data_IF_545298843464
#
_entry.id   IF_545298843464
#
_cell.length_a   1.000
_cell.length_b   1.000
_cell.length_c   1.000
_cell.angle_alpha   90.00
_cell.angle_beta   90.00
_cell.angle_gamma   90.00
#
_symmetry.space_group_name_H-M   'P 1'
#
loop_
_entity.id
_entity.type
_entity.pdbx_description
1 polymer ?
#
# COMPACT_ATOMS: atom_id res chain seq x y z
N UNK A 1 3.13 10.78 -8.16
CA UNK A 1 2.15 9.83 -7.02
C UNK A 1 1.24 9.65 -7.67
N UNK A 2 0.27 8.44 -7.21
CA UNK A 2 -0.95 8.02 -7.67
C UNK A 2 -1.90 8.73 -6.96
N UNK A 3 -2.26 9.07 -5.63
CA UNK A 3 -2.73 10.16 -4.99
C UNK A 3 -3.19 11.10 -5.19
N UNK A 4 -4.53 11.16 -5.42
CA UNK A 4 -4.86 12.75 -5.85
C UNK A 4 -5.43 13.68 -4.39
N UNK A 5 -6.14 13.13 -3.49
CA UNK A 5 -6.31 13.00 -2.34
C UNK A 5 -6.53 12.22 -1.46
N UNK A 6 -6.23 13.36 -0.02
CA UNK A 6 -6.08 11.72 1.30
C UNK A 6 -6.57 12.72 2.40
N UNK A 7 -8.05 12.61 2.46
CA UNK A 7 -8.53 13.16 3.77
C UNK A 7 -8.71 12.40 4.94
N UNK A 8 -7.75 12.78 5.71
CA UNK A 8 -7.85 11.83 7.13
C UNK A 8 -8.65 12.26 8.40
N UNK A 9 -9.54 11.83 8.82
CA UNK A 9 -10.69 12.27 9.80
C UNK A 9 -9.95 11.03 11.04
N UNK A 10 -9.58 12.35 12.37
CA UNK A 10 -9.15 11.50 13.48
C UNK A 10 -9.96 11.36 14.84
N UNK A 11 -11.37 12.44 14.70
CA UNK A 11 -12.24 12.79 16.21
C UNK A 11 -13.52 12.22 15.54
N UNK A 12 -13.97 11.61 14.58
CA UNK A 12 -15.18 11.29 14.29
C UNK A 12 -15.32 11.28 12.53
N UNK A 13 -15.73 10.50 11.94
CA UNK A 13 -16.48 10.37 10.81
C UNK A 13 -18.00 10.42 10.46
N UNK A 14 -17.99 10.28 9.47
CA UNK A 14 -19.79 9.73 8.71
C UNK A 14 -19.49 8.02 9.17
N UNK A 15 -21.16 7.85 9.57
CA UNK A 15 -21.60 6.28 9.67
C UNK A 15 -21.42 5.41 7.86
N UNK A 16 -20.82 6.45 7.21
CA UNK A 16 -20.83 6.07 6.13
C UNK A 16 -19.21 5.12 6.06
N UNK A 17 -18.67 4.90 7.07
CA UNK A 17 -17.55 4.48 7.35
C UNK A 17 -17.55 3.55 7.97
N UNK A 18 -17.93 2.53 8.48
CA UNK A 18 -18.46 1.51 9.31
C UNK A 18 -16.95 1.00 10.16
N UNK A 19 -17.38 0.31 11.23
CA UNK A 19 -15.84 -0.94 11.78
C UNK A 19 -14.85 0.08 12.12
N UNK A 20 -14.68 1.42 12.24
CA UNK A 20 -13.39 1.95 12.98
C UNK A 20 -13.76 2.61 14.26
N UNK A 21 -12.54 2.92 14.84
CA UNK A 21 -12.48 2.99 16.50
C UNK A 21 -12.02 4.21 16.59
N UNK A 22 -10.88 4.58 15.66
CA UNK A 22 -10.15 6.23 16.06
C UNK A 22 -9.72 6.79 14.85
N UNK A 23 -9.59 6.71 13.91
CA UNK A 23 -9.02 7.28 12.76
C UNK A 23 -9.36 6.86 11.71
N UNK A 24 -9.64 7.24 10.60
CA UNK A 24 -10.08 6.76 8.96
C UNK A 24 -9.24 7.67 7.99
N UNK A 25 -8.44 7.06 6.81
CA UNK A 25 -8.24 7.43 6.20
C UNK A 25 -8.65 7.41 4.69
N UNK A 26 -9.27 8.28 3.83
CA UNK A 26 -10.16 7.86 2.76
C UNK A 26 -9.28 8.25 1.14
N UNK A 27 -8.51 7.32 0.91
CA UNK A 27 -7.54 8.14 -0.42
C UNK A 27 -8.11 8.27 -2.13
N UNK A 28 -8.24 8.64 -2.63
CA UNK A 28 -8.63 9.30 -3.98
C UNK A 28 -7.72 9.00 -4.99
N UNK A 29 -7.72 8.04 -5.24
CA UNK A 29 -6.56 7.60 -6.71
C UNK A 29 -6.97 8.37 -7.73
N UNK A 30 -6.03 9.33 -8.37
CA UNK A 30 -5.95 9.62 -9.56
C UNK A 30 -6.31 8.63 -11.09
N UNK A 31 -6.90 9.36 -12.15
CA UNK A 31 -6.86 9.10 -13.21
C UNK A 31 -5.07 8.54 -14.00
N UNK A 32 -5.24 8.51 -14.54
CA UNK A 32 -3.90 8.11 -15.77
C UNK A 32 -3.86 9.27 -16.61
N UNK A 33 -2.78 9.32 -17.23
CA UNK A 33 -2.70 10.37 -18.60
C UNK A 33 -3.72 10.14 -19.73
N UNK A 34 -4.23 10.90 -20.50
CA UNK A 34 -5.24 10.92 -21.60
C UNK A 34 -4.50 10.74 -22.90
N UNK A 35 -3.83 11.42 -22.72
CA UNK A 35 -3.15 12.25 -23.88
C UNK A 35 -1.81 11.77 -24.78
N UNK A 36 -0.72 11.43 -23.35
CA UNK A 36 0.50 10.39 -23.51
C UNK A 36 0.95 9.23 -22.73
N UNK A 37 1.95 8.60 -22.84
CA UNK A 37 2.88 7.93 -21.99
C UNK A 37 3.75 8.84 -21.31
N UNK A 38 3.56 8.50 -20.12
CA UNK A 38 4.64 9.35 -18.64
C UNK A 38 4.69 8.28 -17.97
N UNK A 39 6.28 8.12 -17.74
CA UNK A 39 7.06 7.77 -16.81
C UNK A 39 7.87 8.26 -15.60
N UNK A 40 7.86 8.28 -14.36
CA UNK A 40 8.58 8.68 -13.64
C UNK A 40 8.87 7.92 -12.69
N UNK A 41 10.52 7.88 -12.74
CA UNK A 41 11.12 6.95 -11.49
C UNK A 41 12.05 8.10 -10.58
N UNK A 42 11.98 7.31 -9.55
CA UNK A 42 12.76 8.33 -8.29
C UNK A 42 13.47 7.10 -7.27
N UNK A 43 14.62 7.71 -6.90
CA UNK A 43 15.49 7.46 -5.65
C UNK A 43 15.53 8.50 -4.76
N UNK A 44 15.77 7.66 -3.32
CA UNK A 44 15.55 8.00 -2.01
C UNK A 44 16.04 7.60 -0.78
N UNK A 45 16.13 8.07 0.29
CA UNK A 45 17.07 7.16 1.38
C UNK A 45 15.83 5.89 1.74
N UNK A 46 14.65 5.96 2.05
CA UNK A 46 13.92 4.95 2.29
C UNK A 46 14.21 3.85 1.19
N UNK A 47 13.98 4.05 -0.27
CA UNK A 47 14.20 3.21 -1.27
C UNK A 47 13.78 3.57 -2.43
N UNK A 48 13.80 2.58 -3.88
CA UNK A 48 12.93 3.54 -4.97
C UNK A 48 11.97 3.16 -5.59
N UNK A 49 11.61 3.74 -6.68
CA UNK A 49 10.32 3.08 -7.37
C UNK A 49 10.31 4.16 -8.57
N UNK A 50 9.17 3.32 -9.67
CA UNK A 50 9.17 4.08 -10.89
C UNK A 50 7.15 4.12 -10.32
N UNK A 51 6.97 5.21 -11.65
CA UNK A 51 5.44 5.36 -12.00
C UNK A 51 5.48 5.23 -13.69
N UNK A 52 4.11 4.55 -14.02
CA UNK A 52 4.18 5.16 -15.39
C UNK A 52 2.53 4.96 -15.82
N UNK A 53 1.86 5.82 -16.50
CA UNK A 53 0.63 6.12 -16.90
C UNK A 53 0.78 6.54 -18.36
N UNK A 54 -0.55 6.07 -18.66
CA UNK A 54 -0.94 6.76 -20.29
C UNK A 54 -2.21 6.30 -20.41
N UNK A 55 -2.85 6.63 -22.11
CA UNK A 55 -4.10 6.38 -22.43
C UNK A 55 -3.62 4.40 -22.74
N UNK A 56 -5.13 3.90 -22.82
CA UNK A 56 -5.61 2.67 -23.52
C UNK A 56 -6.07 2.38 -24.61
N UNK A 57 -5.96 3.09 -25.75
CA UNK A 57 -7.23 3.74 -26.72
C UNK A 57 -7.88 4.89 -26.37
N UNK A 58 -8.72 5.21 -26.95
CA UNK A 58 -9.46 6.46 -26.83
C UNK A 58 -10.81 6.94 -25.59
N UNK A 59 -10.45 5.67 -24.72
CA UNK A 59 -11.54 5.60 -23.54
C UNK A 59 -10.79 5.46 -22.64
N UNK A 60 -9.74 4.58 -22.38
CA UNK A 60 -9.07 3.90 -20.89
C UNK A 60 -7.63 4.85 -21.10
N UNK A 61 -7.64 4.75 -19.82
CA UNK A 61 -6.36 5.34 -19.15
C UNK A 61 -5.91 4.49 -17.72
N UNK A 62 -4.39 3.87 -18.31
CA UNK A 62 -3.77 3.29 -16.75
C UNK A 62 -2.75 4.57 -16.05
N UNK A 63 -2.91 4.27 -15.18
CA UNK A 63 -1.61 4.37 -14.08
C UNK A 63 -0.55 3.38 -13.27
N UNK A 64 0.07 3.22 -13.16
CA UNK A 64 0.63 1.57 -12.24
C UNK A 64 2.01 2.28 -11.49
N UNK A 65 2.32 2.21 -10.22
CA UNK A 65 3.35 2.26 -9.38
C UNK A 65 3.89 1.11 -8.59
N UNK A 66 5.33 0.84 -9.00
CA UNK A 66 6.17 -0.20 -8.03
C UNK A 66 6.56 0.80 -7.08
N UNK A 67 7.25 0.46 -5.72
CA UNK A 67 8.27 0.76 -4.89
C UNK A 67 8.76 -0.37 -4.48
N UNK A 68 9.93 0.12 -3.95
CA UNK A 68 10.73 -0.75 -2.82
C UNK A 68 11.53 -0.39 -1.99
N UNK A 69 11.84 -0.52 -1.22
CA UNK A 69 13.34 -0.41 -0.10
C UNK A 69 13.96 -0.76 -0.49
N UNK A 70 15.20 -0.57 -0.40
CA UNK A 70 17.18 -1.44 -0.59
C UNK A 70 17.76 -0.82 0.45
N UNK A 71 17.06 -1.04 2.37
CA UNK A 71 17.72 -0.32 2.80
C UNK A 71 18.29 -1.60 3.94
N UNK A 72 18.55 -2.95 3.50
CA UNK A 72 18.53 -4.06 3.83
C UNK A 72 20.10 -4.28 3.25
N UNK A 73 20.20 -4.01 1.86
CA UNK A 73 21.49 -3.99 0.46
C UNK A 73 22.56 -2.74 1.20
N UNK A 74 21.78 -1.56 1.97
CA UNK A 74 23.17 -1.22 2.78
C UNK A 74 23.44 -0.75 4.33
N UNK A 75 22.05 -2.15 5.11
CA UNK A 75 22.66 -2.38 6.68
C UNK A 75 23.93 -2.45 6.97
N UNK A 76 24.79 -2.91 6.44
CA UNK A 76 26.23 -2.85 6.52
C UNK A 76 27.17 -1.82 6.52
N UNK A 77 26.73 -0.93 5.39
CA UNK A 77 27.47 0.38 5.09
C UNK A 77 27.17 1.18 6.34
N UNK A 78 26.17 1.02 7.12
CA UNK A 78 25.75 2.29 7.72
C UNK A 78 25.68 1.41 9.21
N UNK A 79 26.09 0.28 9.41
CA UNK A 79 26.23 -0.33 10.99
C UNK A 79 25.21 -0.32 11.32
N UNK A 80 24.28 -0.81 10.92
CA UNK A 80 22.20 -1.03 11.31
C UNK A 80 22.06 -2.21 12.14
N UNK A 81 22.28 -3.01 12.70
CA UNK A 81 22.34 -4.35 13.23
C UNK A 81 21.27 -4.78 14.17
N UNK A 82 20.56 -3.56 14.28
CA UNK A 82 19.21 -3.41 14.79
C UNK A 82 18.18 -4.70 13.70
N UNK A 83 18.34 -4.51 12.80
CA UNK A 83 17.20 -5.24 11.79
C UNK A 83 17.08 -4.20 11.03
N UNK A 84 16.51 -3.80 9.38
CA UNK A 84 16.09 -3.05 8.84
C UNK A 84 14.51 -3.44 8.13
N UNK A 85 13.61 -2.88 8.57
CA UNK A 85 12.44 -3.19 7.46
C UNK A 85 12.71 -3.14 6.09
N UNK A 86 12.70 -4.25 5.16
CA UNK A 86 11.77 -4.32 4.00
C UNK A 86 10.38 -3.65 3.60
N UNK A 87 10.00 -3.07 2.63
CA UNK A 87 8.87 -3.41 2.22
C UNK A 87 9.25 -2.79 0.49
N UNK A 88 8.40 -3.28 -0.17
CA UNK A 88 7.72 -3.38 -1.47
C UNK A 88 6.14 -3.45 -1.64
N UNK A 89 5.93 -2.13 -2.55
CA UNK A 89 4.37 -2.20 -3.17
C UNK A 89 4.39 -2.02 -4.51
N UNK A 90 2.98 -2.58 -4.91
CA UNK A 90 2.71 -2.18 -6.54
C UNK A 90 1.02 -2.07 -6.65
N UNK A 91 0.88 -0.58 -7.09
CA UNK A 91 -0.74 -0.12 -7.57
C UNK A 91 -0.63 0.15 -8.58
N UNK A 92 -2.06 -0.29 -8.93
CA UNK A 92 -2.33 0.12 -10.55
C UNK A 92 -3.91 0.51 -11.01
N UNK A 93 -4.28 1.53 -10.85
CA UNK A 93 -5.44 1.89 -11.34
C UNK A 93 -5.60 2.20 -13.19
N UNK A 94 -6.85 1.53 -13.64
CA UNK A 94 -7.33 1.39 -14.81
C UNK A 94 -8.66 2.06 -14.91
N UNK A 95 -8.96 3.28 -15.96
CA UNK A 95 -9.83 3.60 -15.60
C UNK A 95 -10.67 3.71 -17.46
N UNK A 96 -11.94 3.00 -17.39
CA UNK A 96 -12.45 2.93 -18.67
C UNK A 96 -13.85 4.32 -19.04
N UNK A 97 -13.95 4.98 -19.87
CA UNK A 97 -15.13 6.03 -19.96
C UNK A 97 -15.34 5.37 -21.59
N UNK A 98 -16.81 4.35 -21.17
CA UNK A 98 -17.08 4.70 -22.33
C UNK A 98 -18.04 5.55 -23.17
N UNK A 99 -18.70 6.29 -22.56
CA UNK A 99 -18.84 7.85 -22.48
C UNK A 99 -18.72 8.86 -21.55
N UNK A 100 -19.59 9.89 -21.47
CA UNK A 100 -19.78 11.01 -20.83
C UNK A 100 -20.32 10.36 -19.35
N UNK A 101 -21.09 9.85 -19.40
CA UNK A 101 -22.25 9.08 -18.15
C UNK A 101 -21.68 8.35 -17.50
N UNK A 102 -20.93 7.01 -18.15
CA UNK A 102 -20.52 6.29 -17.75
C UNK A 102 -19.09 5.82 -17.31
N UNK A 103 -18.41 5.75 -16.10
CA UNK A 103 -16.84 5.11 -15.82
C UNK A 103 -17.41 4.17 -14.77
N UNK A 104 -16.12 3.35 -15.30
CA UNK A 104 -15.77 2.13 -14.73
C UNK A 104 -14.07 2.30 -14.45
N UNK A 105 -13.57 1.71 -13.13
CA UNK A 105 -12.77 1.95 -12.59
C UNK A 105 -12.31 0.46 -12.32
N UNK A 106 -11.02 -0.27 -12.47
CA UNK A 106 -10.57 -1.50 -11.65
C UNK A 106 -9.24 -0.62 -10.38
N UNK A 107 -9.09 -0.35 -9.40
CA UNK A 107 -8.01 -0.88 -8.43
C UNK A 107 -7.35 -2.07 -7.97
N UNK A 108 -6.00 -1.93 -8.17
CA UNK A 108 -5.37 -2.99 -7.17
C UNK A 108 -3.69 -2.76 -6.25
N UNK A 109 -4.19 -2.84 -5.57
CA UNK A 109 -3.03 -2.10 -4.80
C UNK A 109 -2.22 -3.37 -3.63
N UNK A 110 -1.17 -4.02 -4.56
CA UNK A 110 -0.50 -5.26 -3.27
C UNK A 110 0.84 -4.62 -2.62
N UNK A 111 0.92 -4.90 -1.14
CA UNK A 111 2.10 -4.58 -0.38
C UNK A 111 2.25 -5.71 0.86
N UNK A 112 3.70 -5.27 0.83
CA UNK A 112 4.61 -6.36 1.62
C UNK A 112 5.53 -5.62 2.48
N UNK A 113 5.79 -6.03 3.83
CA UNK A 113 7.04 -5.47 4.29
C UNK A 113 7.52 -6.72 5.19
N UNK A 114 8.64 -6.75 5.55
CA UNK A 114 9.16 -7.65 5.89
C UNK A 114 10.36 -6.97 7.19
N UNK A 115 10.44 -7.32 8.63
CA UNK A 115 11.26 -7.04 9.63
C UNK A 115 11.86 -8.32 9.93
N UNK A 116 13.09 -8.47 10.03
CA UNK A 116 14.32 -9.27 10.43
C UNK A 116 14.95 -9.32 11.57
N UNK A 117 15.08 -9.44 12.51
CA UNK A 117 16.22 -9.12 13.80
C UNK A 117 16.49 -10.30 13.93
N UNK A 118 17.96 -10.89 14.11
CA UNK A 118 18.62 -12.10 14.69
C UNK A 118 18.85 -11.44 16.22
N UNK A 119 19.34 -12.65 16.81
CA UNK A 119 19.69 -12.17 17.89
C UNK A 119 21.38 -11.39 18.27
N UNK A 120 22.15 -11.43 17.41
CA UNK A 120 23.39 -10.70 17.69
C UNK A 120 22.93 -8.69 17.75
N UNK A 121 22.00 -8.94 16.09
CA UNK A 121 21.57 -7.27 16.41
C UNK A 121 20.52 -6.94 17.39
N UNK A 122 19.61 -7.92 17.80
CA UNK A 122 18.91 -7.22 19.10
C UNK A 122 20.08 -7.24 20.30
N UNK A 123 21.04 -8.08 20.55
CA UNK A 123 22.03 -7.48 21.89
C UNK A 123 22.83 -6.23 21.60
N UNK A 124 23.27 -5.91 20.55
CA UNK A 124 23.80 -4.91 20.10
C UNK A 124 22.95 -3.61 19.98
N UNK A 125 21.70 -3.52 19.72
CA UNK A 125 20.50 -2.50 20.30
C UNK A 125 20.37 -2.67 21.66
N UNK A 126 20.70 -3.31 22.50
CA UNK A 126 20.00 -3.60 23.85
C UNK A 126 18.73 -4.14 23.97
N UNK A 127 18.03 -4.70 22.83
CA UNK A 127 16.76 -5.56 22.82
C UNK A 127 16.94 -6.72 23.74
N UNK A 128 16.17 -7.48 24.06
CA UNK A 128 15.76 -8.22 24.46
C UNK A 128 15.03 -9.51 23.72
N UNK A 129 14.61 -9.29 22.82
CA UNK A 129 13.68 -9.91 21.56
C UNK A 129 14.14 -9.86 20.27
N UNK A 130 14.71 -11.41 19.88
CA UNK A 130 14.51 -11.01 18.58
C UNK A 130 13.59 -12.00 17.32
N UNK A 131 13.70 -11.81 16.35
CA UNK A 131 12.43 -12.54 15.38
C UNK A 131 11.79 -11.56 14.29
N UNK A 132 11.02 -12.06 13.53
CA UNK A 132 10.68 -11.92 12.09
C UNK A 132 8.98 -11.55 12.33
N UNK A 133 9.05 -10.43 11.55
CA UNK A 133 7.74 -9.99 11.29
C UNK A 133 7.49 -9.90 9.96
N UNK A 134 6.19 -10.52 9.01
CA UNK A 134 6.14 -10.11 7.96
C UNK A 134 4.58 -9.72 7.63
N UNK A 135 4.58 -9.07 6.60
CA UNK A 135 3.41 -8.56 6.46
C UNK A 135 2.95 -8.68 4.82
N UNK A 136 1.74 -8.97 4.56
CA UNK A 136 1.04 -9.33 3.03
C UNK A 136 -0.49 -8.29 3.08
N UNK A 137 -0.43 -7.49 1.84
CA UNK A 137 -1.97 -7.15 1.71
C UNK A 137 -2.25 -7.12 0.66
N UNK A 138 -3.10 -7.39 -0.04
CA UNK A 138 -3.96 -7.84 -1.60
C UNK A 138 -5.12 -7.20 -1.20
N UNK A 139 -5.49 -5.96 -2.02
CA UNK A 139 -6.49 -5.76 -2.44
C UNK A 139 -7.09 -5.58 -3.43
N UNK A 140 -8.24 -5.83 -4.19
CA UNK A 140 -8.87 -5.51 -5.67
C UNK A 140 -10.06 -5.20 -5.17
N UNK A 141 -10.25 -4.11 -6.32
CA UNK A 141 -11.89 -3.48 -6.25
C UNK A 141 -12.46 -2.71 -7.77
N UNK A 142 -13.17 -3.17 -7.71
CA UNK A 142 -14.37 -2.08 -9.17
C UNK A 142 -15.15 -1.10 -9.21
N UNK A 143 -14.84 0.15 -9.52
CA UNK A 143 -15.66 0.60 -9.31
C UNK A 143 -16.84 1.47 -10.62
N UNK A 144 -17.73 1.34 -10.68
CA UNK A 144 -19.04 1.96 -11.43
C UNK A 144 -19.80 2.99 -11.06
N UNK A 145 -19.36 4.29 -11.72
CA UNK A 145 -20.33 5.52 -11.66
C UNK A 145 -21.27 5.70 -12.77
N UNK A 146 -22.59 5.61 -12.31
CA UNK A 146 -23.62 6.32 -13.57
C UNK A 146 -23.94 7.58 -13.40
N UNK A 147 -23.79 8.51 -14.13
CA UNK A 147 -24.82 9.72 -13.93
C UNK A 147 -25.63 9.73 -14.32
N UNK A 148 -26.76 10.20 -13.89
CA UNK A 148 -28.31 10.04 -14.19
C UNK A 148 -28.68 11.33 -14.88
N UNK A 149 -28.60 12.55 -14.72
CA UNK A 149 -28.51 13.88 -14.24
C UNK A 149 -27.63 14.76 -14.12
N UNK A 150 -27.66 16.12 -13.90
CA UNK A 150 -26.86 16.84 -13.49
C UNK A 150 -27.21 16.94 -12.00
N UNK A 151 -28.18 16.03 -11.47
CA UNK A 151 -28.41 16.50 -9.76
C UNK A 151 -28.27 14.87 -9.63
N UNK A 152 -28.43 13.87 -10.31
CA UNK A 152 -28.04 12.90 -9.84
C UNK A 152 -26.58 11.79 -10.34
N UNK A 153 -26.32 10.60 -9.33
CA UNK A 153 -25.56 9.81 -10.05
C UNK A 153 -25.62 8.34 -8.74
N UNK A 154 -24.98 7.82 -9.24
CA UNK A 154 -25.28 6.34 -8.67
C UNK A 154 -23.14 5.90 -8.79
N UNK A 155 -22.90 5.26 -7.71
CA UNK A 155 -21.57 5.13 -7.25
C UNK A 155 -21.44 3.59 -6.51
N UNK A 156 -21.10 2.58 -7.68
CA UNK A 156 -21.30 1.62 -6.62
C UNK A 156 -19.76 0.63 -6.70
N UNK A 157 -19.21 0.59 -5.84
CA UNK A 157 -18.10 -0.19 -4.86
C UNK A 157 -17.86 -2.20 -4.92
N UNK A 158 -17.22 -2.87 -5.57
CA UNK A 158 -17.27 -4.28 -5.26
C UNK A 158 -16.09 -3.82 -4.64
N UNK A 159 -14.80 -4.72 -3.15
CA UNK A 159 -13.67 -4.94 -3.32
C UNK A 159 -13.66 -6.26 -2.42
N UNK A 160 -12.23 -6.80 -2.73
CA UNK A 160 -11.83 -8.04 -1.81
C UNK A 160 -10.12 -7.79 -1.30
N UNK A 161 -10.46 -7.72 -0.13
CA UNK A 161 -8.73 -7.12 0.47
C UNK A 161 -8.65 -8.60 1.50
N UNK A 162 -7.26 -8.93 1.65
CA UNK A 162 -6.48 -10.20 2.23
C UNK A 162 -5.67 -9.37 2.95
N UNK A 163 -5.12 -9.83 3.78
CA UNK A 163 -3.98 -9.09 4.84
C UNK A 163 -3.66 -10.96 5.40
N UNK A 164 -2.23 -11.03 5.09
CA UNK A 164 -1.52 -11.99 5.99
C UNK A 164 -0.45 -10.83 6.84
N UNK A 165 -0.53 -11.56 8.23
CA UNK A 165 0.75 -11.58 9.09
C UNK A 165 0.86 -12.56 9.79
N UNK A 166 2.44 -12.73 9.70
CA UNK A 166 3.29 -13.80 9.83
C UNK A 166 4.24 -12.72 10.93
N UNK A 167 4.29 -13.09 12.52
CA UNK A 167 4.96 -12.47 13.90
C UNK A 167 5.42 -13.58 14.65
N UNK A 168 6.96 -14.06 14.33
CA UNK A 168 7.38 -15.19 15.83
C UNK A 168 8.72 -13.97 16.40
N UNK A 169 8.59 -13.87 17.46
CA UNK A 169 9.03 -13.46 18.36
C UNK A 169 9.68 -14.31 19.74
N UNK A 170 11.49 -14.36 19.99
CA UNK A 170 11.94 -15.26 20.76
C UNK A 170 12.63 -14.79 21.63
N UNK A 171 12.89 -14.92 23.39
CA UNK A 171 13.36 -13.94 23.98
C UNK A 171 15.31 -14.70 23.71
N UNK A 172 15.71 -13.22 24.24
CA UNK A 172 17.17 -14.13 23.79
C UNK A 172 17.60 -14.35 24.86
N UNK A 173 17.55 -14.64 26.27
CA UNK A 173 18.03 -15.27 27.39
C UNK A 173 17.49 -16.52 28.00
N UNK A 174 15.62 -16.59 27.59
CA UNK A 174 15.03 -18.19 27.96
C UNK A 174 15.45 -18.83 26.19
N UNK A 175 15.29 -18.39 25.19
CA UNK A 175 14.67 -19.27 23.93
C UNK A 175 13.34 -19.43 23.77
N UNK A 176 12.31 -18.50 24.80
CA UNK A 176 10.99 -19.20 24.89
C UNK A 176 10.54 -17.91 23.61
N UNK A 177 9.32 -18.40 23.02
CA UNK A 177 8.78 -17.68 22.62
C UNK A 177 7.70 -16.73 23.49
N UNK A 178 8.21 -15.61 22.81
CA UNK A 178 7.29 -14.19 23.53
C UNK A 178 5.98 -13.95 23.07
N UNK A 179 6.00 -14.25 21.11
CA UNK A 179 5.14 -13.78 20.52
C UNK A 179 5.04 -14.53 19.41
N UNK A 180 4.23 -15.16 19.14
CA UNK A 180 3.64 -15.86 17.99
C UNK A 180 2.63 -15.23 17.52
N UNK A 181 2.30 -14.82 15.48
CA UNK A 181 0.60 -14.94 15.24
C UNK A 181 0.95 -15.09 13.75
N UNK A 182 0.15 -15.71 13.22
CA UNK A 182 -0.57 -16.20 11.90
C UNK A 182 -1.55 -16.11 11.84
N UNK A 183 -1.69 -15.45 10.98
CA UNK A 183 -3.25 -14.65 10.40
C UNK A 183 -3.60 -14.30 8.82
#
# INVERSE_FOLDING_TARGET
>A
DMVENLDFFSNGFSSKFGNKLSSFGDITYRSGNRYNVQGEGFIGVGGLGFLMEGPIGNRSTYIASYRMSYLDLIADAINASGGMPTYGDFQAKIEFRPDIYNTFSLLMVNGGSEYDRDSEGAIEVGETEYGKLKNNQNTIGVNYKHIWNNRAYTNTSISNSIKQSDAHFLNINSGQTVFNIVE
#
